data_IF_597953463925
#
_entry.id   IF_597953463925
#
_cell.length_a   1.000
_cell.length_b   1.000
_cell.length_c   1.000
_cell.angle_alpha   90.00
_cell.angle_beta   90.00
_cell.angle_gamma   90.00
#
_symmetry.space_group_name_H-M   'P 1'
#
loop_
_entity.id
_entity.type
_entity.pdbx_description
1 polymer ?
#
# COMPACT_ATOMS: atom_id res chain seq x y z
N UNK A 1 1.97 -30.18 4.07
CA UNK A 1 2.88 -29.49 2.79
C UNK A 1 1.58 -28.67 2.47
N UNK A 2 0.67 -28.91 2.20
CA UNK A 2 -0.13 -27.43 1.62
C UNK A 2 0.40 -25.92 2.62
N UNK A 3 0.51 -26.21 4.22
CA UNK A 3 0.56 -24.77 4.94
C UNK A 3 1.65 -24.61 5.02
N UNK A 4 3.03 -25.19 4.34
CA UNK A 4 4.07 -24.87 4.21
C UNK A 4 4.55 -23.83 3.37
N UNK A 5 3.75 -24.02 2.40
CA UNK A 5 3.70 -23.96 0.89
C UNK A 5 2.97 -22.20 0.69
N UNK A 6 1.96 -22.41 1.55
CA UNK A 6 1.37 -20.98 1.53
C UNK A 6 2.17 -19.78 2.89
N UNK A 7 2.89 -20.01 3.50
CA UNK A 7 4.04 -19.64 4.34
C UNK A 7 5.43 -19.06 3.22
N UNK A 8 5.46 -20.14 2.70
CA UNK A 8 6.82 -19.82 2.01
C UNK A 8 6.44 -18.51 0.75
N UNK A 9 4.88 -18.21 0.90
CA UNK A 9 4.77 -16.86 0.00
C UNK A 9 4.71 -15.60 0.79
N UNK A 10 4.86 -15.51 2.22
CA UNK A 10 5.31 -14.73 3.13
C UNK A 10 6.67 -14.56 3.23
N UNK A 11 7.50 -15.50 3.09
CA UNK A 11 9.13 -15.52 3.13
C UNK A 11 9.89 -15.23 1.82
N UNK A 12 9.12 -15.24 0.95
CA UNK A 12 9.35 -14.55 -0.59
C UNK A 12 8.94 -13.08 -0.72
N UNK A 13 8.09 -12.57 -0.03
CA UNK A 13 7.84 -10.96 0.38
C UNK A 13 8.77 -10.34 1.05
N UNK A 14 9.89 -9.49 0.08
CA UNK A 14 10.81 -8.92 0.45
C UNK A 14 10.30 -7.66 1.77
N UNK A 15 9.16 -7.65 2.08
CA UNK A 15 8.98 -6.61 2.85
C UNK A 15 8.74 -7.20 4.55
N UNK A 16 7.99 -8.43 4.55
CA UNK A 16 8.49 -9.78 5.41
C UNK A 16 9.28 -9.71 6.45
N UNK A 17 9.66 -9.44 7.35
CA UNK A 17 10.79 -9.96 8.20
C UNK A 17 10.53 -11.07 8.78
N UNK A 18 9.55 -10.97 8.67
CA UNK A 18 8.94 -12.75 9.78
C UNK A 18 7.64 -12.88 10.18
N UNK A 19 7.12 -14.12 10.43
CA UNK A 19 5.61 -14.73 10.27
C UNK A 19 5.35 -15.58 11.66
N UNK A 20 4.60 -15.99 12.31
CA UNK A 20 4.27 -17.10 13.07
C UNK A 20 3.05 -17.56 12.85
N UNK A 21 2.62 -18.82 13.21
CA UNK A 21 1.42 -19.77 13.43
C UNK A 21 1.09 -19.54 14.94
N UNK A 22 0.26 -18.98 15.51
CA UNK A 22 -0.07 -18.95 17.01
C UNK A 22 -1.46 -19.06 17.45
N UNK A 23 -0.93 -20.22 18.95
CA UNK A 23 -2.62 -20.76 19.64
C UNK A 23 -2.77 -19.53 19.66
N UNK A 24 -4.28 -19.40 20.18
CA UNK A 24 -5.20 -18.61 21.00
C UNK A 24 -4.46 -18.17 22.57
N UNK A 25 -3.70 -19.07 23.35
CA UNK A 25 -2.83 -19.21 24.54
C UNK A 25 -1.40 -18.26 24.03
N UNK A 26 -0.91 -18.20 22.90
CA UNK A 26 0.19 -17.30 22.19
C UNK A 26 1.54 -17.81 21.96
N UNK A 27 0.83 -19.27 22.24
CA UNK A 27 2.37 -20.43 22.02
C UNK A 27 2.07 -20.54 20.33
N UNK A 28 3.75 -20.36 19.85
CA UNK A 28 4.19 -20.42 18.37
C UNK A 28 4.11 -21.92 17.96
N UNK A 29 3.15 -22.06 17.07
CA UNK A 29 3.31 -23.95 16.59
C UNK A 29 4.36 -23.35 15.27
N UNK A 30 4.63 -22.52 14.52
CA UNK A 30 5.22 -22.29 13.24
C UNK A 30 5.97 -21.00 13.40
N UNK A 31 7.07 -20.61 13.76
CA UNK A 31 7.55 -19.32 13.78
C UNK A 31 8.85 -19.51 12.45
N UNK A 32 9.09 -17.98 11.87
CA UNK A 32 9.83 -17.91 10.71
C UNK A 32 10.23 -16.26 10.81
N UNK A 33 11.90 -16.44 11.88
CA UNK A 33 12.23 -15.23 12.11
C UNK A 33 11.60 -14.08 12.39
N UNK A 34 10.75 -14.21 13.36
CA UNK A 34 10.20 -12.88 14.44
C UNK A 34 10.85 -13.25 15.72
N UNK A 35 11.34 -11.61 16.32
CA UNK A 35 12.33 -11.58 17.08
C UNK A 35 11.42 -11.65 18.45
N UNK A 36 11.97 -11.97 19.41
CA UNK A 36 11.73 -13.09 20.80
C UNK A 36 11.04 -11.56 21.71
N UNK A 37 11.54 -10.24 21.33
CA UNK A 37 11.16 -9.10 21.69
C UNK A 37 9.20 -8.87 21.26
N UNK A 38 9.10 -9.64 20.18
CA UNK A 38 7.81 -9.28 19.70
C UNK A 38 6.71 -9.83 20.81
N UNK A 39 6.88 -11.51 20.73
CA UNK A 39 6.44 -12.88 21.07
C UNK A 39 5.72 -12.26 22.63
N UNK A 40 5.74 -11.43 23.96
CA UNK A 40 5.48 -11.17 24.97
C UNK A 40 4.18 -10.46 24.42
N UNK A 41 5.00 -9.16 23.31
CA UNK A 41 3.74 -8.39 22.54
C UNK A 41 2.01 -9.26 21.82
N UNK A 42 2.45 -9.97 21.45
CA UNK A 42 1.79 -10.72 20.50
C UNK A 42 0.65 -11.35 21.82
N UNK A 43 1.22 -12.07 22.95
CA UNK A 43 0.78 -12.93 23.95
C UNK A 43 -0.27 -12.23 24.62
N UNK A 44 0.62 -10.63 24.68
CA UNK A 44 -0.71 -10.27 26.06
C UNK A 44 -1.57 -9.56 24.83
N UNK A 45 -1.36 -9.24 23.85
CA UNK A 45 -2.70 -8.34 23.16
C UNK A 45 -3.65 -9.69 22.83
N UNK A 46 -3.47 -10.63 22.87
CA UNK A 46 -4.17 -11.93 22.41
C UNK A 46 -4.51 -12.79 24.03
N UNK A 47 -4.39 -12.38 25.15
CA UNK A 47 -4.89 -12.58 26.19
C UNK A 47 -6.10 -11.95 26.22
N UNK A 48 -6.11 -10.66 25.51
CA UNK A 48 -6.86 -9.06 25.97
C UNK A 48 -8.16 -9.54 25.21
N UNK A 49 -7.53 -9.62 23.71
CA UNK A 49 -8.18 -9.27 22.77
C UNK A 49 -8.81 -10.57 21.96
N UNK A 50 -8.72 -11.72 22.44
CA UNK A 50 -8.60 -12.95 22.04
C UNK A 50 -9.90 -13.55 21.58
N UNK A 51 -10.94 -12.94 21.82
CA UNK A 51 -12.04 -13.38 21.04
C UNK A 51 -12.82 -12.02 20.20
N UNK A 52 -12.55 -10.93 20.00
CA UNK A 52 -12.73 -10.39 19.43
C UNK A 52 -11.79 -9.90 18.16
N UNK A 53 -10.31 -10.32 17.79
CA UNK A 53 -9.84 -10.50 17.11
C UNK A 53 -9.99 -10.99 15.68
N UNK A 54 -10.35 -9.76 14.78
CA UNK A 54 -10.29 -10.60 13.41
C UNK A 54 -9.36 -10.17 12.78
N UNK A 55 -8.69 -8.82 12.61
CA UNK A 55 -7.45 -8.19 12.19
C UNK A 55 -6.80 -7.43 13.39
N UNK A 56 -5.77 -7.01 13.49
CA UNK A 56 -5.17 -6.00 14.49
C UNK A 56 -3.77 -5.90 13.91
N UNK A 57 -3.49 -4.88 14.51
CA UNK A 57 -2.02 -4.59 14.13
C UNK A 57 -1.30 -4.05 15.53
N UNK A 58 0.03 -4.74 15.51
CA UNK A 58 0.55 -3.73 16.89
C UNK A 58 2.06 -2.96 16.43
N UNK A 59 2.48 -1.80 16.59
CA UNK A 59 3.03 -1.64 16.37
C UNK A 59 4.59 -1.56 17.43
N UNK A 60 5.76 -1.47 16.38
CA UNK A 60 7.29 -2.26 17.46
C UNK A 60 7.96 -1.28 16.77
N UNK A 61 9.53 -1.30 17.41
CA UNK A 61 10.28 -0.62 17.04
C UNK A 61 11.49 -1.68 16.09
N UNK A 62 10.76 -2.41 15.81
CA UNK A 62 11.09 -3.40 13.98
C UNK A 62 10.21 -3.48 13.23
N UNK A 63 9.45 -2.76 13.59
CA UNK A 63 7.98 -2.55 11.99
C UNK A 63 6.55 -2.89 12.81
N UNK A 64 5.68 -3.23 11.70
CA UNK A 64 4.37 -3.17 11.93
C UNK A 64 4.11 -4.86 12.07
N UNK A 65 3.83 -5.43 13.22
CA UNK A 65 3.31 -6.57 13.54
C UNK A 65 1.45 -6.57 13.07
N UNK A 66 1.20 -7.43 12.14
CA UNK A 66 -0.41 -7.59 11.72
C UNK A 66 -0.70 -8.80 12.22
N UNK A 67 -1.89 -8.70 13.44
CA UNK A 67 -1.96 -9.98 13.84
C UNK A 67 -3.68 -10.17 13.25
N UNK A 68 -3.71 -11.86 12.48
CA UNK A 68 -5.00 -12.25 11.79
C UNK A 68 -5.44 -13.42 12.45
N UNK A 69 -7.07 -13.52 12.61
CA UNK A 69 -7.67 -14.40 13.05
C UNK A 69 -7.44 -15.37 11.65
N UNK A 70 -6.86 -16.87 11.40
CA UNK A 70 -7.10 -17.54 10.94
C UNK A 70 -8.61 -18.64 10.87
N UNK A 71 -8.38 -18.92 11.86
CA UNK A 71 -9.67 -20.27 12.38
C UNK A 71 -10.38 -19.51 14.26
N UNK A 72 -11.21 -20.16 14.35
CA UNK A 72 -11.51 -20.01 16.24
C UNK A 72 -9.73 -20.36 16.92
N UNK A 73 -9.07 -21.30 16.63
CA UNK A 73 -8.21 -21.68 17.17
C UNK A 73 -6.50 -21.49 16.91
N UNK A 74 -6.62 -20.26 15.75
CA UNK A 74 -5.15 -20.02 14.71
C UNK A 74 -5.15 -18.48 14.45
N UNK A 75 -3.96 -18.04 14.85
CA UNK A 75 -3.93 -16.50 14.54
C UNK A 75 -2.81 -16.35 13.80
N UNK A 76 -2.43 -15.88 13.17
CA UNK A 76 -1.29 -15.42 12.27
C UNK A 76 -0.76 -14.14 12.72
N UNK A 77 0.31 -13.96 12.97
CA UNK A 77 1.03 -13.04 12.99
C UNK A 77 2.29 -13.10 12.19
N UNK A 78 2.68 -11.82 11.74
CA UNK A 78 3.18 -11.38 10.83
C UNK A 78 3.91 -9.97 10.81
N UNK A 79 5.21 -9.95 11.13
CA UNK A 79 6.20 -9.09 10.83
C UNK A 79 6.53 -8.30 9.70
N UNK A 80 6.08 -7.10 9.39
CA UNK A 80 6.26 -6.38 7.79
C UNK A 80 7.75 -5.16 8.59
N UNK A 81 8.55 -4.83 7.40
CA UNK A 81 9.36 -4.05 7.73
C UNK A 81 8.81 -2.04 7.96
N UNK A 82 9.83 -1.53 8.84
CA UNK A 82 9.08 -0.40 9.78
C UNK A 82 8.52 0.43 8.05
N UNK A 83 8.82 0.24 6.78
CA UNK A 83 8.90 0.87 5.76
C UNK A 83 7.80 0.70 5.01
N UNK A 84 6.93 -0.27 5.22
CA UNK A 84 5.65 -0.63 4.37
C UNK A 84 4.88 0.15 5.16
N UNK A 85 3.53 1.04 4.20
CA UNK A 85 2.65 0.97 5.02
C UNK A 85 1.61 0.10 5.44
N UNK A 86 0.78 0.40 6.52
CA UNK A 86 0.14 -0.16 7.53
C UNK A 86 -1.32 -1.04 6.94
N UNK A 87 -1.95 -0.07 5.88
CA UNK A 87 -2.53 -0.51 4.32
C UNK A 87 -2.01 -1.76 3.68
N UNK A 88 -0.64 -1.72 2.76
CA UNK A 88 -0.68 -2.57 2.71
C UNK A 88 0.25 -4.12 3.51
N UNK A 89 0.53 -3.72 4.20
CA UNK A 89 0.74 -4.69 5.54
C UNK A 89 -0.51 -5.77 5.27
N UNK A 90 -1.99 -4.65 5.66
CA UNK A 90 -3.12 -5.37 6.38
C UNK A 90 -3.65 -6.32 5.29
N UNK A 91 -3.52 -5.72 3.88
CA UNK A 91 -3.81 -6.64 3.12
C UNK A 91 -3.16 -8.13 2.52
N UNK A 92 -2.38 -7.33 2.53
CA UNK A 92 -0.83 -8.66 2.33
C UNK A 92 -1.66 -9.81 3.15
N UNK A 93 -1.38 -9.77 4.73
CA UNK A 93 -1.98 -10.50 5.69
C UNK A 93 -3.34 -11.15 5.24
N UNK A 94 -3.87 -10.23 5.10
CA UNK A 94 -5.30 -10.74 4.65
C UNK A 94 -5.39 -12.16 3.13
N UNK A 95 -4.80 -11.61 2.12
CA UNK A 95 -4.40 -12.60 0.99
C UNK A 95 -4.02 -13.75 1.57
N UNK A 96 -3.18 -13.40 2.45
CA UNK A 96 -2.52 -15.05 3.25
C UNK A 96 -3.66 -15.79 4.07
N UNK A 97 -4.27 -15.03 4.97
CA UNK A 97 -4.94 -15.69 5.64
C UNK A 97 -6.39 -16.20 4.80
N UNK A 98 -6.72 -15.50 4.06
CA UNK A 98 -8.10 -16.42 2.66
C UNK A 98 -7.64 -17.36 2.40
N UNK A 99 -6.17 -17.94 1.98
CA UNK A 99 -5.55 -19.05 2.01
C UNK A 99 -5.52 -20.11 2.30
N UNK A 100 -5.18 -19.45 4.12
CA UNK A 100 -4.93 -20.20 4.77
C UNK A 100 -6.05 -20.75 5.42
N UNK A 101 -6.95 -20.26 5.47
CA UNK A 101 -8.69 -20.63 5.60
C UNK A 101 -8.81 -22.18 4.61
N UNK A 102 -8.25 -21.81 3.46
CA UNK A 102 -8.56 -23.25 2.28
C UNK A 102 -7.57 -24.05 2.35
N UNK A 103 -6.78 -24.44 3.71
CA UNK A 103 -6.06 -25.38 4.38
C UNK A 103 -6.56 -26.18 5.75
N UNK A 104 -7.06 -27.44 5.33
CA UNK A 104 -7.05 -28.22 6.63
C UNK A 104 -5.77 -27.93 7.73
N UNK A 105 -6.16 -26.97 8.38
CA UNK A 105 -4.86 -26.60 9.80
C UNK A 105 -5.13 -28.00 10.56
N UNK A 106 -3.92 -28.65 10.89
CA UNK A 106 -3.69 -29.50 12.03
C UNK A 106 -4.55 -28.70 13.21
N UNK A 107 -4.96 -29.84 14.28
CA UNK A 107 -5.46 -29.86 15.23
C UNK A 107 -4.14 -29.01 16.57
N UNK A 108 -4.42 -27.91 16.97
CA UNK A 108 -3.55 -27.40 17.96
C UNK A 108 -2.65 -28.65 18.78
N UNK A 109 -1.99 -28.60 19.38
CA UNK A 109 -1.20 -29.17 20.11
C UNK A 109 -1.89 -29.03 21.58
N UNK A 110 -2.66 -30.07 22.17
CA UNK A 110 -3.38 -29.95 23.41
C UNK A 110 -1.94 -29.39 24.52
N UNK A 111 -2.13 -28.84 25.57
CA UNK A 111 -1.08 -28.59 26.21
C UNK A 111 -0.94 -29.49 27.42
N UNK A 112 -0.26 -30.17 27.20
CA UNK A 112 0.85 -31.22 27.75
C UNK A 112 2.23 -30.16 28.97
N UNK A 113 2.05 -30.29 30.02
CA UNK A 113 3.13 -29.63 30.78
C UNK A 113 4.25 -29.87 30.35
N UNK A 114 5.54 -28.92 30.54
CA UNK A 114 6.92 -29.57 30.54
C UNK A 114 7.35 -30.86 31.23
N UNK A 115 7.79 -31.73 30.49
CA UNK A 115 9.24 -31.90 31.09
C UNK A 115 10.53 -31.87 30.02
N UNK A 116 11.77 -31.29 30.33
CA UNK A 116 13.37 -31.30 29.67
C UNK A 116 13.40 -31.83 28.14
N UNK A 117 14.72 -31.51 28.14
CA UNK A 117 15.41 -31.10 27.07
C UNK A 117 16.05 -32.98 26.87
N UNK A 118 16.20 -33.14 25.65
CA UNK A 118 17.43 -33.96 25.25
C UNK A 118 17.64 -33.73 24.11
N UNK A 119 18.79 -33.16 23.49
CA UNK A 119 19.43 -33.43 22.40
C UNK A 119 20.03 -34.74 21.71
N UNK A 120 19.25 -34.93 20.85
CA UNK A 120 20.47 -36.02 19.88
C UNK A 120 20.46 -36.02 18.29
N UNK A 121 21.51 -35.28 17.59
CA UNK A 121 21.56 -35.29 15.92
C UNK A 121 21.37 -36.48 14.73
N UNK A 122 21.07 -35.33 14.16
CA UNK A 122 21.76 -35.83 12.42
C UNK A 122 22.09 -37.21 12.35
N UNK A 123 21.73 -38.10 11.59
CA UNK A 123 22.84 -39.22 10.29
C UNK A 123 21.91 -39.15 8.96
N UNK A 124 22.97 -39.06 7.94
CA UNK A 124 22.18 -39.02 6.91
C UNK A 124 22.10 -40.44 6.37
N UNK A 125 21.94 -40.49 5.35
CA UNK A 125 22.16 -41.56 4.20
C UNK A 125 20.97 -41.52 2.71
N UNK A 126 21.67 -42.17 1.85
CA UNK A 126 21.79 -41.34 0.35
C UNK A 126 20.88 -42.59 -0.57
N UNK A 127 21.08 -42.48 -1.85
CA UNK A 127 20.96 -43.24 -2.91
C UNK A 127 19.07 -42.67 -3.76
N UNK A 128 18.90 -42.83 -4.74
CA UNK A 128 19.44 -43.23 -6.04
C UNK A 128 18.82 -42.07 -7.42
N UNK A 129 19.58 -42.52 -8.61
CA UNK A 129 19.23 -41.48 -9.41
C UNK A 129 18.17 -42.56 -10.44
N UNK A 130 17.39 -42.03 -11.49
CA UNK A 130 16.56 -43.02 -12.19
C UNK A 130 16.30 -41.85 -13.25
N UNK A 131 16.31 -42.40 -14.23
CA UNK A 131 16.36 -41.72 -15.90
C UNK A 131 15.03 -41.15 -16.63
N UNK A 132 14.66 -40.76 -17.09
CA UNK A 132 13.52 -40.95 -18.23
C UNK A 132 12.98 -39.67 -18.80
N UNK A 133 13.69 -39.40 -20.21
CA UNK A 133 13.73 -38.99 -21.27
C UNK A 133 12.26 -38.40 -21.73
N UNK A 134 12.29 -37.75 -22.55
CA UNK A 134 11.45 -36.83 -24.02
C UNK A 134 11.17 -37.76 -25.18
N UNK A 135 9.94 -37.72 -25.56
CA UNK A 135 10.03 -37.17 -27.17
C UNK A 135 8.78 -36.62 -27.19
N UNK A 136 8.89 -35.31 -27.80
CA UNK A 136 8.63 -34.70 -29.66
C UNK A 136 7.50 -34.61 -29.89
N UNK A 137 6.87 -33.44 -30.55
CA UNK A 137 6.17 -32.71 -31.10
C UNK A 137 4.63 -33.30 -31.94
N UNK A 138 3.23 -32.13 -32.12
CA UNK A 138 2.89 -31.99 -33.06
C UNK A 138 1.96 -30.65 -33.19
N UNK A 139 2.85 -29.91 -34.19
CA UNK A 139 2.41 -28.95 -34.70
C UNK A 139 1.12 -28.72 -35.56
N UNK A 140 0.75 -27.05 -35.53
CA UNK A 140 -0.36 -27.05 -36.29
C UNK A 140 -1.91 -26.30 -36.77
N UNK A 141 -2.05 -25.08 -36.87
CA UNK A 141 -3.05 -24.29 -37.71
C UNK A 141 -4.15 -23.87 -36.72
N UNK A 142 -3.83 -22.65 -37.10
CA UNK A 142 -5.01 -21.40 -37.25
C UNK A 142 -5.37 -21.44 -38.58
N UNK A 143 -6.88 -21.39 -39.16
CA UNK A 143 -7.41 -19.96 -39.47
C UNK A 143 -8.66 -19.31 -39.73
N UNK A 144 -9.20 -18.20 -39.54
CA UNK A 144 -10.11 -16.98 -40.36
C UNK A 144 -11.30 -16.78 -39.65
N UNK A 145 -11.35 -15.69 -39.51
CA UNK A 145 -12.74 -14.82 -39.20
C UNK A 145 -13.97 -15.39 -39.52
N UNK A 146 -15.00 -14.64 -39.36
CA UNK A 146 -15.67 -13.81 -40.61
C UNK A 146 -16.55 -12.32 -39.87
N UNK A 147 -16.17 -11.66 -40.39
CA UNK A 147 -17.00 -9.97 -40.49
C UNK A 147 -17.88 -9.86 -39.67
N UNK A 148 -17.92 -8.93 -39.29
CA UNK A 148 -19.12 -7.66 -38.98
C UNK A 148 -18.45 -6.14 -38.70
N UNK A 149 -19.24 -5.62 -39.27
CA UNK A 149 -19.78 -3.99 -39.59
C UNK A 149 -18.75 -2.60 -38.77
N UNK A 150 -18.76 -2.12 -39.60
CA UNK A 150 -17.92 -1.12 -39.79
C UNK A 150 -18.55 0.22 -38.76
N UNK A 151 -18.97 0.19 -37.47
CA UNK A 151 -19.48 0.90 -36.23
C UNK A 151 -17.76 1.87 -35.99
N UNK A 152 -18.21 3.17 -36.19
CA UNK A 152 -17.16 4.19 -36.17
C UNK A 152 -16.80 4.17 -35.44
N UNK A 153 -14.80 4.30 -35.38
CA UNK A 153 -14.07 4.34 -34.18
C UNK A 153 -14.76 5.67 -33.50
N UNK A 154 -14.20 4.59 -32.03
CA UNK A 154 -14.69 5.48 -30.77
C UNK A 154 -13.49 6.62 -30.49
N UNK A 155 -13.34 7.90 -30.88
CA UNK A 155 -12.22 8.95 -30.85
C UNK A 155 -12.03 8.60 -29.54
N UNK A 156 -10.09 8.11 -29.60
CA UNK A 156 -10.14 7.74 -27.94
C UNK A 156 -9.76 8.97 -27.33
N UNK A 157 -10.47 9.26 -26.36
CA UNK A 157 -10.41 10.50 -25.34
C UNK A 157 -9.58 9.75 -24.18
N UNK A 158 -8.33 10.26 -24.41
CA UNK A 158 -7.53 10.30 -23.49
C UNK A 158 -8.01 10.88 -22.21
N UNK A 159 -8.19 10.33 -20.86
CA UNK A 159 -9.19 10.67 -19.71
C UNK A 159 -7.45 10.99 -18.83
N UNK A 160 -7.84 12.14 -18.18
CA UNK A 160 -6.65 12.18 -17.08
C UNK A 160 -7.39 12.69 -15.92
N UNK A 161 -6.42 12.98 -15.23
CA UNK A 161 -6.56 12.96 -13.49
C UNK A 161 -7.19 14.26 -13.26
N UNK A 162 -7.60 15.22 -14.03
CA UNK A 162 -8.19 16.14 -13.68
C UNK A 162 -9.47 16.78 -14.82
N UNK A 163 -10.10 15.64 -15.60
CA UNK A 163 -11.07 15.58 -16.29
C UNK A 163 -12.33 15.53 -15.24
N UNK A 164 -13.47 16.47 -15.70
CA UNK A 164 -14.48 16.48 -14.93
C UNK A 164 -15.44 15.39 -15.82
N UNK A 165 -15.91 15.07 -14.78
CA UNK A 165 -16.96 13.43 -15.08
C UNK A 165 -18.59 14.22 -14.76
N UNK A 166 -19.06 13.81 -16.23
CA UNK A 166 -20.29 14.41 -16.88
C UNK A 166 -21.02 12.76 -16.94
N UNK A 167 -22.64 13.00 -16.46
CA UNK A 167 -23.63 12.18 -17.37
C UNK A 167 -23.34 12.20 -18.41
N UNK A 168 -23.24 11.21 -19.17
CA UNK A 168 -23.67 10.80 -20.50
C UNK A 168 -24.84 10.13 -20.95
N UNK A 169 -25.38 9.70 -21.93
CA UNK A 169 -26.56 9.67 -22.50
C UNK A 169 -27.61 7.91 -21.90
N UNK A 170 -26.74 7.10 -21.84
CA UNK A 170 -26.51 5.73 -21.30
C UNK A 170 -26.31 5.97 -19.99
N UNK A 171 -26.28 6.42 -19.07
CA UNK A 171 -25.66 6.61 -17.53
C UNK A 171 -26.99 6.34 -16.52
N UNK A 172 -28.46 6.21 -17.36
CA UNK A 172 -29.44 5.29 -16.38
C UNK A 172 -29.44 4.35 -16.76
N UNK A 173 -28.99 3.71 -17.91
CA UNK A 173 -29.05 2.33 -18.52
C UNK A 173 -27.64 1.78 -17.12
N UNK A 174 -27.23 2.51 -17.27
CA UNK A 174 -26.17 2.10 -16.29
C UNK A 174 -26.25 1.77 -15.08
N UNK A 175 -26.30 2.58 -14.66
CA UNK A 175 -27.12 2.84 -13.04
C UNK A 175 -28.34 1.83 -12.69
N UNK A 176 -29.33 1.25 -13.76
CA UNK A 176 -30.43 0.69 -13.57
C UNK A 176 -29.79 -1.22 -13.30
N UNK A 177 -30.50 -1.72 -11.90
CA UNK A 177 -29.97 -2.63 -12.10
C UNK A 177 -30.52 -4.09 -13.08
N UNK A 178 -29.36 -5.36 -13.20
CA UNK A 178 -29.79 -5.89 -14.43
C UNK A 178 -29.82 -5.33 -16.07
N UNK A 179 -29.41 -4.20 -16.21
CA UNK A 179 -29.21 -4.03 -17.65
C UNK A 179 -27.84 -4.53 -18.26
N UNK A 180 -27.87 -4.45 -19.38
CA UNK A 180 -26.38 -4.68 -20.43
C UNK A 180 -25.51 -4.13 -19.63
N UNK A 181 -25.67 -3.37 -19.73
CA UNK A 181 -24.41 -1.95 -19.72
C UNK A 181 -23.92 -2.11 -17.73
N UNK A 182 -24.90 -2.09 -16.67
CA UNK A 182 -24.50 -2.65 -15.79
C UNK A 182 -24.11 -4.24 -15.34
N UNK A 183 -24.17 -5.07 -16.18
CA UNK A 183 -23.55 -6.21 -16.01
C UNK A 183 -22.26 -6.53 -16.86
N UNK A 184 -22.30 -5.52 -17.94
CA UNK A 184 -21.11 -5.17 -18.84
C UNK A 184 -19.58 -4.92 -17.37
N UNK A 185 -20.45 -3.86 -17.00
CA UNK A 185 -19.78 -3.44 -16.19
C UNK A 185 -19.35 -3.60 -14.88
N UNK A 186 -20.04 -4.41 -14.29
CA UNK A 186 -19.66 -5.18 -12.69
C UNK A 186 -19.19 -6.55 -13.08
N UNK A 187 -19.15 -7.16 -14.77
CA UNK A 187 -18.16 -7.90 -14.71
C UNK A 187 -16.63 -7.37 -15.31
N UNK A 188 -16.38 -6.56 -15.62
CA UNK A 188 -15.37 -5.55 -16.48
C UNK A 188 -14.29 -5.38 -14.62
N UNK A 189 -15.23 -4.23 -13.97
CA UNK A 189 -14.72 -3.61 -12.52
C UNK A 189 -15.18 -3.45 -11.64
N UNK A 190 -16.34 -5.03 -11.50
CA UNK A 190 -17.11 -5.08 -10.34
C UNK A 190 -17.52 -4.11 -9.41
N UNK A 191 -17.94 -3.66 -8.51
CA UNK A 191 -18.55 -3.25 -7.79
C UNK A 191 -17.99 -1.35 -7.98
N UNK A 192 -16.65 -1.18 -8.40
CA UNK A 192 -15.46 -0.35 -8.87
C UNK A 192 -16.94 1.06 -9.44
N UNK A 193 -17.12 0.14 -11.09
CA UNK A 193 -18.04 0.83 -11.59
C UNK A 193 -19.14 1.70 -11.67
N UNK A 194 -20.29 0.92 -10.80
CA UNK A 194 -21.33 1.24 -9.86
C UNK A 194 -20.81 2.21 -9.22
N UNK A 195 -19.74 2.12 -7.80
CA UNK A 195 -19.14 3.46 -6.95
C UNK A 195 -19.05 4.54 -7.97
N UNK A 196 -18.23 4.71 -8.39
CA UNK A 196 -18.17 5.60 -9.92
C UNK A 196 -19.08 6.00 -10.12
N UNK A 197 -20.36 5.18 -10.78
CA UNK A 197 -21.63 6.14 -11.24
C UNK A 197 -22.20 6.68 -9.87
N UNK A 198 -21.90 5.95 -8.83
CA UNK A 198 -23.21 7.16 -7.43
C UNK A 198 -22.53 8.04 -7.07
N UNK A 199 -20.64 7.86 -7.12
CA UNK A 199 -20.02 9.76 -6.54
C UNK A 199 -20.13 10.53 -7.74
N UNK A 200 -20.51 10.14 -8.92
CA UNK A 200 -20.10 11.12 -10.18
C UNK A 200 -21.46 12.33 -9.43
N UNK A 201 -20.87 13.42 -9.45
CA UNK A 201 -21.28 14.66 -9.18
C UNK A 201 -20.60 15.41 -10.18
N UNK A 202 -21.96 16.13 -11.33
CA UNK A 202 -21.34 16.33 -12.61
C UNK A 202 -20.20 18.20 -12.71
N UNK A 203 -19.66 18.31 -10.87
CA UNK A 203 -18.29 19.41 -11.00
C UNK A 203 -17.37 18.32 -10.50
N UNK A 204 -17.07 17.09 -10.24
CA UNK A 204 -15.76 16.33 -9.58
C UNK A 204 -15.09 15.68 -10.52
N UNK A 205 -13.74 15.37 -10.41
CA UNK A 205 -12.47 15.48 -11.13
C UNK A 205 -12.40 13.88 -11.08
N UNK A 206 -11.70 13.37 -11.87
CA UNK A 206 -11.32 11.90 -12.08
C UNK A 206 -11.01 11.59 -10.14
N UNK A 207 -9.47 12.36 -10.10
CA UNK A 207 -9.07 12.64 -8.41
C UNK A 207 -9.92 12.84 -7.52
N UNK A 208 -10.87 13.41 -7.13
CA UNK A 208 -11.31 13.34 -6.52
C UNK A 208 -12.22 12.44 -6.18
N UNK A 209 -12.79 11.87 -7.30
CA UNK A 209 -13.60 10.87 -7.51
C UNK A 209 -12.55 9.64 -6.33
N UNK A 210 -11.28 9.62 -6.82
CA UNK A 210 -10.39 8.50 -6.53
C UNK A 210 -10.19 8.66 -5.07
N UNK A 211 -10.27 10.03 -4.94
CA UNK A 211 -9.85 9.99 -3.20
C UNK A 211 -11.63 9.88 -2.38
N UNK A 212 -12.04 10.20 -2.72
CA UNK A 212 -13.28 9.98 -2.48
C UNK A 212 -13.96 8.21 -1.71
N UNK A 213 -13.60 7.74 -3.24
CA UNK A 213 -13.37 6.21 -3.27
C UNK A 213 -12.38 5.43 -2.05
N UNK A 214 -11.51 5.95 -2.10
CA UNK A 214 -9.97 5.60 -1.58
C UNK A 214 -9.09 4.37 -2.41
N UNK A 215 -9.50 5.07 -3.76
CA UNK A 215 -9.00 3.82 -4.81
C UNK A 215 -7.61 4.32 -5.61
N UNK A 216 -6.71 3.92 -6.08
CA UNK A 216 -6.01 4.34 -6.99
C UNK A 216 -6.28 5.40 -8.30
N UNK A 217 -5.60 6.00 -8.52
CA UNK A 217 -6.29 6.63 -9.34
C UNK A 217 -6.12 6.80 -10.79
N UNK A 218 -5.30 5.48 -10.79
CA UNK A 218 -4.95 4.91 -12.29
C UNK A 218 -6.38 4.16 -12.82
N UNK A 219 -6.94 3.43 -11.68
CA UNK A 219 -7.70 2.76 -11.56
C UNK A 219 -9.25 2.79 -12.03
N UNK A 220 -8.95 4.58 -11.32
CA UNK A 220 -10.78 4.64 -11.35
C UNK A 220 -10.08 5.64 -12.63
N UNK A 221 -9.68 6.06 -13.29
CA UNK A 221 -9.11 6.55 -15.02
C UNK A 221 -9.57 4.93 -15.68
N UNK A 222 -8.94 4.10 -15.74
CA UNK A 222 -9.58 2.78 -16.50
C UNK A 222 -10.99 2.94 -16.69
N UNK A 223 -11.49 2.78 -15.36
CA UNK A 223 -12.92 2.44 -15.20
C UNK A 223 -14.06 3.78 -15.78
N UNK A 224 -13.28 4.89 -15.66
CA UNK A 224 -13.92 6.25 -16.54
C UNK A 224 -13.56 6.04 -18.13
N UNK A 225 -12.45 5.33 -18.38
CA UNK A 225 -12.36 5.86 -19.78
C UNK A 225 -13.14 4.51 -20.70
N UNK A 226 -13.74 3.42 -19.65
CA UNK A 226 -14.31 2.19 -20.14
C UNK A 226 -16.03 2.98 -20.58
N UNK A 227 -16.53 3.76 -18.91
CA UNK A 227 -17.54 4.43 -19.55
C UNK A 227 -18.04 5.42 -20.03
N UNK A 228 -16.92 5.98 -20.71
CA UNK A 228 -16.91 6.93 -22.01
C UNK A 228 -16.98 6.54 -22.86
N UNK A 229 -16.13 5.30 -23.55
CA UNK A 229 -16.50 4.16 -24.58
C UNK A 229 -17.55 4.06 -24.93
N UNK A 230 -18.47 4.02 -23.53
CA UNK A 230 -20.03 3.46 -23.90
C UNK A 230 -20.61 4.35 -23.43
N UNK A 231 -20.31 5.54 -23.62
CA UNK A 231 -21.77 7.10 -23.42
C UNK A 231 -22.31 6.90 -22.26
N UNK A 232 -21.50 6.10 -21.27
CA UNK A 232 -21.83 5.99 -19.74
C UNK A 232 -21.87 7.67 -19.21
N UNK A 233 -20.70 8.13 -19.50
CA UNK A 233 -20.11 9.24 -18.99
C UNK A 233 -19.30 10.23 -19.91
N UNK A 234 -19.71 11.18 -19.84
CA UNK A 234 -18.74 11.91 -20.60
C UNK A 234 -17.62 13.15 -19.70
N UNK A 235 -16.60 13.49 -20.68
CA UNK A 235 -15.33 14.24 -19.67
C UNK A 235 -15.38 14.91 -20.22
N UNK A 236 -14.84 16.44 -19.57
CA UNK A 236 -14.50 18.01 -19.97
C UNK A 236 -13.24 17.84 -19.43
N UNK A 237 -12.17 17.57 -19.98
CA UNK A 237 -10.08 17.42 -19.91
C UNK A 237 -9.73 19.07 -20.06
N UNK A 238 -9.47 19.50 -18.76
CA UNK A 238 -8.87 20.71 -19.06
C UNK A 238 -7.28 20.86 -19.93
N UNK A 239 -7.15 21.79 -20.81
CA UNK A 239 -5.94 21.50 -21.85
C UNK A 239 -5.08 21.62 -20.40
N UNK A 240 -4.54 21.88 -19.69
CA UNK A 240 -3.40 22.29 -18.94
C UNK A 240 -3.62 21.15 -17.82
N UNK A 241 -2.78 20.73 -17.62
CA UNK A 241 -2.75 19.49 -16.50
C UNK A 241 -1.36 19.32 -16.07
N UNK A 242 -0.24 19.69 -15.35
CA UNK A 242 0.69 19.18 -14.51
C UNK A 242 0.64 18.48 -13.79
N UNK A 243 0.99 17.05 -14.21
CA UNK A 243 1.36 16.23 -13.15
C UNK A 243 2.48 15.94 -12.38
N UNK A 244 2.84 17.38 -11.91
CA UNK A 244 3.65 17.44 -10.67
C UNK A 244 3.37 17.60 -9.51
N UNK A 245 4.13 16.21 -8.95
CA UNK A 245 3.75 16.45 -7.29
C UNK A 245 4.37 17.27 -6.73
N UNK A 246 3.98 18.33 -5.95
CA UNK A 246 4.40 19.66 -5.88
C UNK A 246 4.49 19.50 -4.39
N UNK A 247 6.12 19.36 -4.62
CA UNK A 247 7.20 19.16 -3.22
C UNK A 247 6.78 20.28 -2.03
N UNK A 248 6.14 20.55 -1.42
CA UNK A 248 5.89 21.50 0.00
C UNK A 248 7.37 21.58 0.78
N UNK A 249 7.76 22.29 0.29
CA UNK A 249 9.39 22.41 1.25
C UNK A 249 9.11 23.44 2.17
N UNK A 250 9.30 23.26 3.36
CA UNK A 250 9.46 24.34 4.44
C UNK A 250 10.68 24.94 4.43
N UNK A 251 10.55 26.52 4.19
CA UNK A 251 11.55 27.43 3.79
C UNK A 251 11.59 27.95 5.08
N UNK A 252 12.78 28.62 5.77
CA UNK A 252 12.84 29.32 7.29
C UNK A 252 12.83 31.11 6.80
N UNK A 253 12.18 31.93 7.21
CA UNK A 253 12.00 33.26 6.71
C UNK A 253 12.45 33.62 8.50
N UNK A 254 13.11 34.53 8.15
CA UNK A 254 13.48 35.65 9.36
C UNK A 254 13.28 36.73 9.67
N UNK A 255 12.05 37.17 10.34
CA UNK A 255 11.33 38.51 10.24
C UNK A 255 12.17 39.79 11.81
N UNK A 256 13.02 39.21 12.46
CA UNK A 256 14.15 39.36 13.94
C UNK A 256 14.56 40.78 13.19
N UNK A 257 15.23 41.46 14.07
CA UNK A 257 16.63 42.01 14.31
C UNK A 257 17.59 41.33 14.65
N UNK A 258 18.77 41.01 13.46
CA UNK A 258 20.18 40.17 13.57
C UNK A 258 20.90 40.76 14.62
N UNK A 259 20.76 42.06 15.24
CA UNK A 259 21.73 42.04 16.49
C UNK A 259 21.40 41.63 17.68
N UNK A 260 20.05 41.44 18.08
CA UNK A 260 19.90 40.37 18.89
C UNK A 260 19.80 39.19 19.05
N UNK A 261 20.55 38.73 18.04
CA UNK A 261 20.48 36.89 17.77
C UNK A 261 21.76 36.71 18.17
N UNK A 262 22.35 35.69 18.79
CA UNK A 262 23.49 35.31 19.67
C UNK A 262 24.85 35.06 18.03
N UNK A 263 25.90 35.54 18.64
CA UNK A 263 26.74 35.87 17.26
C UNK A 263 27.11 34.18 16.32
N UNK A 264 27.03 33.22 17.12
CA UNK A 264 26.84 31.91 16.86
C UNK A 264 25.63 31.58 15.70
N UNK A 265 24.75 32.23 15.96
CA UNK A 265 23.52 32.11 15.16
C UNK A 265 23.43 33.06 14.00
N UNK A 266 23.86 33.71 13.58
CA UNK A 266 23.57 35.40 12.96
C UNK A 266 23.90 34.42 11.63
N UNK A 267 24.95 33.49 11.17
CA UNK A 267 25.42 33.18 9.86
C UNK A 267 24.10 32.55 9.12
N UNK A 268 23.29 31.48 10.56
CA UNK A 268 21.89 30.96 9.96
C UNK A 268 21.06 31.59 9.37
N UNK A 269 20.83 32.73 10.44
CA UNK A 269 19.40 32.97 10.08
C UNK A 269 19.38 34.28 8.96
N UNK A 270 21.01 35.13 8.35
CA UNK A 270 20.81 36.06 7.58
C UNK A 270 20.90 34.75 6.10
N UNK A 271 20.50 34.08 6.45
CA UNK A 271 20.23 33.13 4.98
C UNK A 271 19.38 32.66 5.24
N UNK A 272 18.11 33.07 5.98
CA UNK A 272 16.38 32.67 6.71
C UNK A 272 15.91 33.80 5.67
N UNK A 273 15.60 33.49 4.59
CA UNK A 273 14.80 34.74 3.44
C UNK A 273 13.74 34.16 2.93
N UNK A 274 13.05 32.84 3.08
CA UNK A 274 12.73 32.39 2.64
C UNK A 274 12.80 31.81 1.47
N UNK A 275 13.55 31.99 0.83
CA UNK A 275 14.36 31.52 -0.46
C UNK A 275 14.68 30.26 -0.59
N UNK A 276 15.34 29.50 0.67
CA UNK A 276 15.67 28.36 1.04
C UNK A 276 15.98 27.60 1.90
N UNK A 277 16.01 26.42 1.31
CA UNK A 277 15.53 25.20 3.31
C UNK A 277 16.68 25.38 3.81
N UNK A 278 16.44 24.67 4.75
CA UNK A 278 17.40 24.95 6.06
C UNK A 278 18.31 24.47 5.42
N UNK A 279 17.94 22.54 4.63
CA UNK A 279 19.60 21.76 3.97
C UNK A 279 20.45 22.65 3.74
N UNK A 280 19.54 23.45 2.17
CA UNK A 280 20.31 24.61 1.50
C UNK A 280 21.27 25.45 2.26
N UNK A 281 21.01 25.77 3.28
CA UNK A 281 21.37 26.63 4.02
C UNK A 281 22.76 26.06 4.64
N UNK A 282 22.49 24.89 5.27
CA UNK A 282 23.75 24.18 5.69
C UNK A 282 24.66 23.80 4.98
N UNK A 283 24.43 23.45 3.66
CA UNK A 283 25.26 23.04 3.14
C UNK A 283 26.38 24.56 2.34
N UNK A 284 25.08 25.64 2.15
CA UNK A 284 26.34 26.95 2.07
C UNK A 284 26.66 26.80 3.04
N UNK A 285 26.80 27.05 3.95
CA UNK A 285 27.52 27.05 5.47
C UNK A 285 28.81 25.91 5.23
N UNK A 286 28.39 25.00 5.05
CA UNK A 286 29.45 24.00 5.69
C UNK A 286 29.38 23.20 6.81
N UNK A 287 28.10 23.27 7.11
CA UNK A 287 27.35 23.06 8.35
C UNK A 287 26.57 21.56 8.59
N UNK A 288 26.32 20.62 9.73
CA UNK A 288 26.00 19.84 9.39
C UNK A 288 24.54 20.36 9.68
N UNK A 289 23.48 19.64 8.60
CA UNK A 289 21.94 20.05 8.94
C UNK A 289 21.35 20.19 10.23
N UNK A 290 22.14 19.26 11.48
CA UNK A 290 21.76 19.61 13.06
C UNK A 290 21.73 20.59 13.53
N UNK A 291 23.06 21.01 13.15
CA UNK A 291 23.68 22.32 13.44
C UNK A 291 22.70 23.51 13.75
N UNK A 292 22.23 23.43 11.66
CA UNK A 292 21.57 24.83 11.21
C UNK A 292 20.57 24.49 11.84
N UNK A 293 19.71 23.16 12.12
CA UNK A 293 18.35 23.34 13.31
C UNK A 293 18.82 24.18 13.99
N UNK A 294 19.73 23.63 15.06
CA UNK A 294 19.76 24.06 16.71
C UNK A 294 19.77 25.25 16.50
N UNK A 295 20.64 26.01 15.37
CA UNK A 295 20.25 27.73 15.56
C UNK A 295 19.15 28.17 15.37
N UNK A 296 18.19 27.55 14.88
CA UNK A 296 16.74 28.31 14.67
C UNK A 296 15.72 27.82 15.55
N UNK A 297 15.54 26.59 16.44
CA UNK A 297 15.18 26.70 17.05
C UNK A 297 15.08 27.37 18.39
N UNK A 298 15.69 28.05 18.36
CA UNK A 298 15.15 29.11 19.41
C UNK A 298 14.50 30.41 19.31
N UNK A 299 14.22 30.42 18.03
CA UNK A 299 13.71 31.87 17.20
C UNK A 299 12.22 31.04 16.20
N UNK A 300 11.97 29.94 16.33
CA UNK A 300 10.93 29.06 15.86
C UNK A 300 9.60 29.95 16.82
N UNK A 301 8.79 30.48 16.02
CA UNK A 301 7.64 30.95 16.26
C UNK A 301 7.56 32.45 16.99
N UNK A 302 8.48 32.55 17.24
CA UNK A 302 8.94 34.48 17.64
C UNK A 302 9.35 35.82 16.37
N UNK A 303 10.54 34.86 16.06
CA UNK A 303 11.21 35.60 14.75
C UNK A 303 12.01 34.95 13.57
N UNK A 304 11.16 33.60 13.82
CA UNK A 304 11.89 32.77 12.75
C UNK A 304 9.86 31.72 12.65
N UNK A 305 9.84 32.27 10.82
CA UNK A 305 8.54 31.62 10.85
C UNK A 305 8.96 30.73 9.28
N UNK A 306 8.26 29.32 9.31
CA UNK A 306 8.27 28.41 8.17
C UNK A 306 7.43 28.51 7.73
N UNK A 307 7.87 29.45 5.63
CA UNK A 307 6.43 29.24 5.09
C UNK A 307 6.96 27.70 4.31
N UNK A 308 6.13 27.20 3.77
CA UNK A 308 5.61 26.35 2.79
C UNK A 308 5.35 26.89 1.43
N UNK A 309 6.20 26.62 0.91
CA UNK A 309 6.60 27.46 -1.04
C UNK A 309 6.60 25.80 -1.23
N UNK A 310 5.85 25.74 -2.56
CA UNK A 310 5.59 25.15 -3.69
C UNK A 310 7.03 25.35 -4.40
N UNK A 311 8.28 23.84 -4.21
CA UNK A 311 9.69 24.13 -5.07
C UNK A 311 9.36 24.28 -6.26
N UNK A 312 9.57 25.37 -7.19
CA UNK A 312 10.05 25.16 -8.21
C UNK A 312 11.16 25.07 -9.15
N UNK A 313 11.18 23.51 -9.05
CA UNK A 313 12.10 23.05 -9.83
C UNK A 313 12.39 23.56 -11.23
N UNK A 314 13.17 24.48 -11.42
CA UNK A 314 13.46 25.32 -12.67
C UNK A 314 14.67 24.56 -13.10
N UNK A 315 13.88 23.24 -14.52
CA UNK A 315 14.38 22.79 -15.63
C UNK A 315 16.12 23.88 -15.80
#
# INVERSE_FOLDING_TARGET
>A
MQLERVLTKLKFDESVLGYALITNDGHPFLSFSLPDEVLPRIKGTLKIHANDLKLMNILSDQGSVVLARVNPKWVLAVLFQPELHLGGALSRTQDVVNLLIQVDLPPPPIPSPEPEIEVVPETPSPIVQEIAEKPVITEAAKPVLPEKEEESEPEEIEVFHGCVVLRGKNYNEAVTLNSKLNLAMKRTYANLGVDILLVIDEKMTVYKIADKLAKPVERVIEAVTWCVNKGVVDVECPDHQDPEQKELIEMPLFEGKIDKVKKQHRAVLELCDGTRSLQQIATVLGIPYFDALQCTIPYRGKTLQFIRTVKLTRG
#
